data_IF_321523669734
#
_entry.id   IF_321523669734
#
_cell.length_a   1.000
_cell.length_b   1.000
_cell.length_c   1.000
_cell.angle_alpha   90.00
_cell.angle_beta   90.00
_cell.angle_gamma   90.00
#
_symmetry.space_group_name_H-M   'P 1'
#
loop_
_entity.id
_entity.type
_entity.pdbx_description
1 polymer ?
#
# COMPACT_ATOMS: atom_id res chain seq x y z
N UNK A 1 -0.91 -0.92 35.02
CA UNK A 1 0.01 -1.56 33.95
C UNK A 1 -0.50 -0.40 32.83
N UNK A 2 0.52 -0.11 31.97
CA UNK A 2 0.30 0.54 30.47
C UNK A 2 -0.43 -0.51 29.80
N UNK A 3 -1.15 -0.26 28.81
CA UNK A 3 -1.78 -1.15 27.61
C UNK A 3 -0.26 -0.92 26.57
N UNK A 4 -0.38 -2.98 26.52
CA UNK A 4 0.86 -3.08 25.39
C UNK A 4 -0.05 -4.31 24.72
N UNK A 5 0.23 -3.84 22.96
CA UNK A 5 0.28 -4.21 22.08
C UNK A 5 1.19 -4.98 20.78
N UNK A 6 0.69 -5.74 20.10
CA UNK A 6 2.27 -5.79 18.91
C UNK A 6 2.20 -4.45 18.40
N UNK A 7 3.42 -4.59 17.58
CA UNK A 7 4.07 -3.25 16.89
C UNK A 7 2.78 -3.09 15.62
N UNK A 8 2.75 -2.12 14.93
CA UNK A 8 1.77 -2.03 14.29
C UNK A 8 2.37 -1.96 12.89
N UNK A 9 1.86 -2.29 12.08
CA UNK A 9 1.74 -2.69 10.72
C UNK A 9 1.66 -1.87 9.49
N UNK A 10 1.67 -1.22 8.66
CA UNK A 10 1.59 -0.57 7.65
C UNK A 10 1.81 -1.32 6.37
N UNK A 11 0.55 -2.05 5.65
CA UNK A 11 0.63 -3.12 4.99
C UNK A 11 0.75 -2.65 3.50
N UNK A 12 0.46 -1.47 3.31
CA UNK A 12 0.62 -1.00 1.92
C UNK A 12 0.98 1.23 1.69
N UNK A 13 2.21 0.96 0.98
CA UNK A 13 2.39 2.51 0.87
C UNK A 13 3.17 2.40 0.01
N UNK A 14 3.16 3.50 -0.76
CA UNK A 14 4.12 4.05 -2.06
C UNK A 14 5.24 5.36 -1.42
N UNK A 15 5.85 4.85 -0.23
CA UNK A 15 6.55 6.04 0.39
C UNK A 15 7.74 6.27 -0.18
N UNK A 16 8.53 6.14 -0.91
CA UNK A 16 9.27 6.19 -2.05
C UNK A 16 8.67 6.98 -2.49
N UNK A 17 9.20 8.02 -3.68
CA UNK A 17 9.18 9.08 -4.59
C UNK A 17 9.69 10.41 -4.17
N UNK A 18 10.26 10.87 -5.23
CA UNK A 18 10.39 12.43 -5.66
C UNK A 18 9.40 13.43 -5.81
N UNK A 19 9.93 14.34 -4.80
CA UNK A 19 9.01 15.65 -5.41
C UNK A 19 7.89 15.98 -3.74
N UNK A 20 6.59 16.92 -4.58
CA UNK A 20 5.56 17.08 -3.87
C UNK A 20 4.79 17.41 -4.86
N UNK A 21 3.30 17.05 -4.34
CA UNK A 21 2.08 17.27 -5.46
C UNK A 21 1.14 18.22 -4.95
N UNK A 22 2.18 19.03 -3.62
CA UNK A 22 1.30 20.01 -3.05
C UNK A 22 1.10 21.46 -3.70
N UNK A 23 1.26 21.19 -5.24
CA UNK A 23 1.10 22.66 -6.08
C UNK A 23 -0.51 22.38 -6.35
N UNK A 24 -0.17 20.96 -7.12
CA UNK A 24 -1.46 20.35 -7.88
C UNK A 24 -2.96 20.31 -7.18
N UNK A 25 -2.49 19.97 -5.66
CA UNK A 25 -3.38 20.11 -4.50
C UNK A 25 -4.02 21.91 -4.59
N UNK A 26 -3.51 22.66 -4.38
CA UNK A 26 -3.91 23.91 -4.78
C UNK A 26 -4.02 24.18 -5.73
N UNK A 27 -3.69 24.08 -6.82
CA UNK A 27 -4.27 24.63 -7.86
C UNK A 27 -6.12 23.62 -8.43
N UNK A 28 -6.15 22.40 -7.77
CA UNK A 28 -7.53 22.17 -7.80
C UNK A 28 -8.38 22.50 -7.19
N UNK A 29 -8.04 23.33 -5.74
CA UNK A 29 -8.59 23.85 -5.07
C UNK A 29 -9.11 25.30 -5.38
N UNK A 30 -8.38 26.02 -6.22
CA UNK A 30 -8.08 27.05 -7.25
C UNK A 30 -9.29 27.21 -8.46
N UNK A 31 -9.94 25.48 -8.94
CA UNK A 31 -10.93 25.37 -9.92
C UNK A 31 -10.40 25.08 -10.68
N UNK A 32 -9.01 25.12 -11.15
CA UNK A 32 -8.29 24.18 -12.18
C UNK A 32 -8.94 22.86 -12.43
N UNK A 33 -9.21 22.66 -13.66
CA UNK A 33 -10.09 21.36 -14.54
C UNK A 33 -8.64 20.10 -14.26
N UNK A 34 -8.88 19.18 -14.53
CA UNK A 34 -8.08 17.80 -14.71
C UNK A 34 -6.94 17.94 -15.85
N UNK A 35 -7.54 18.47 -17.15
CA UNK A 35 -6.78 19.02 -18.05
C UNK A 35 -6.24 19.67 -18.39
N UNK A 36 -6.14 20.77 -17.47
CA UNK A 36 -5.24 22.39 -17.33
C UNK A 36 -4.01 21.85 -16.25
N UNK A 37 -4.53 20.84 -15.28
CA UNK A 37 -3.76 20.26 -14.51
C UNK A 37 -2.72 19.37 -15.37
N UNK A 38 -3.69 18.39 -16.52
CA UNK A 38 -2.69 17.57 -16.55
C UNK A 38 -1.52 18.11 -17.77
N UNK A 39 -2.20 19.36 -18.32
CA UNK A 39 -1.45 19.77 -19.52
C UNK A 39 -0.67 20.88 -18.70
N UNK A 40 -0.16 20.43 -17.50
CA UNK A 40 0.81 21.81 -16.69
C UNK A 40 1.76 20.20 -16.37
N UNK A 41 1.57 19.08 -16.47
CA UNK A 41 2.57 17.97 -16.28
C UNK A 41 2.06 17.63 -14.60
N UNK A 42 1.03 17.70 -14.21
CA UNK A 42 0.21 17.30 -12.78
C UNK A 42 -0.16 15.71 -13.38
N UNK A 43 -0.58 15.42 -12.07
CA UNK A 43 -0.83 13.91 -11.73
C UNK A 43 0.38 12.89 -11.89
N UNK A 44 -0.08 11.64 -11.67
CA UNK A 44 1.17 10.30 -11.66
C UNK A 44 2.37 10.69 -12.83
N UNK A 45 2.68 11.51 -13.43
CA UNK A 45 3.73 11.55 -14.63
C UNK A 45 4.40 12.77 -13.93
N UNK A 46 3.98 13.40 -13.05
CA UNK A 46 4.36 14.62 -12.28
C UNK A 46 5.19 14.00 -11.27
N UNK A 47 5.03 12.81 -10.53
CA UNK A 47 5.82 12.15 -9.04
C UNK A 47 6.55 11.55 -10.17
N UNK A 48 6.36 10.67 -11.37
CA UNK A 48 7.00 9.87 -11.88
C UNK A 48 8.84 10.61 -12.51
N UNK A 49 8.39 11.73 -13.38
CA UNK A 49 9.30 12.84 -13.75
C UNK A 49 10.22 12.92 -12.56
N UNK A 50 9.74 13.56 -11.44
CA UNK A 50 10.39 14.07 -10.19
C UNK A 50 11.28 12.85 -9.49
N UNK A 51 10.39 11.42 -9.52
CA UNK A 51 11.45 10.04 -9.05
C UNK A 51 12.74 9.73 -9.91
N UNK A 52 12.30 9.99 -11.29
CA UNK A 52 13.46 9.60 -12.37
C UNK A 52 14.25 10.64 -11.75
N UNK A 53 14.38 11.86 -11.93
CA UNK A 53 15.11 12.68 -11.81
C UNK A 53 15.89 12.92 -10.25
N UNK A 54 15.43 12.75 -9.45
CA UNK A 54 16.34 12.06 -7.82
C UNK A 54 16.96 11.24 -8.41
N UNK A 55 18.18 11.70 -7.61
CA UNK A 55 19.41 10.48 -7.14
C UNK A 55 18.81 9.34 -6.01
N UNK A 56 19.26 8.32 -5.74
CA UNK A 56 18.81 7.66 -5.11
C UNK A 56 18.77 8.01 -3.06
N UNK A 57 20.03 8.46 -3.23
CA UNK A 57 20.16 9.91 -1.76
C UNK A 57 19.20 10.94 -1.64
N UNK A 58 19.16 11.38 -2.52
CA UNK A 58 17.64 12.70 -2.74
C UNK A 58 16.36 11.80 -2.25
N UNK A 59 16.26 10.73 -2.77
CA UNK A 59 14.99 10.05 -2.86
C UNK A 59 15.06 8.72 -0.90
N UNK A 60 16.00 8.61 -0.33
CA UNK A 60 16.30 8.33 0.57
C UNK A 60 16.10 9.83 1.80
N UNK A 61 16.97 10.29 1.62
CA UNK A 61 16.31 11.84 2.30
C UNK A 61 15.46 12.26 2.01
N UNK A 62 14.39 12.40 0.97
CA UNK A 62 12.80 12.58 1.15
C UNK A 62 11.99 11.73 1.81
N UNK A 63 12.39 10.21 1.84
CA UNK A 63 11.78 9.32 2.42
C UNK A 63 11.47 9.39 3.89
N UNK A 64 13.07 9.79 4.31
CA UNK A 64 13.22 9.46 5.91
C UNK A 64 12.01 9.93 6.34
N UNK A 65 11.68 11.55 6.48
CA UNK A 65 10.89 11.96 7.50
C UNK A 65 9.41 11.25 7.59
N UNK A 66 8.31 10.81 6.20
CA UNK A 66 7.42 9.68 6.38
C UNK A 66 7.87 8.81 7.06
N UNK A 67 9.00 7.92 6.85
CA UNK A 67 9.12 6.60 7.42
C UNK A 67 9.40 6.98 8.95
N UNK A 68 9.64 8.11 9.53
CA UNK A 68 10.03 8.27 10.73
C UNK A 68 8.69 8.32 11.33
N UNK A 69 8.04 9.46 10.67
CA UNK A 69 6.52 9.26 10.90
C UNK A 69 5.48 8.53 11.56
N UNK A 70 6.17 7.35 10.49
CA UNK A 70 5.21 6.24 10.87
C UNK A 70 5.69 5.41 11.78
N UNK A 71 6.98 5.05 12.38
CA UNK A 71 7.93 5.02 13.47
C UNK A 71 7.88 4.96 14.52
N UNK A 72 7.39 6.81 14.86
CA UNK A 72 7.13 7.44 16.18
C UNK A 72 5.50 7.03 16.35
N UNK A 73 4.78 6.25 15.60
CA UNK A 73 3.47 5.81 15.68
C UNK A 73 3.40 4.56 16.49
N UNK A 74 4.51 3.81 16.41
CA UNK A 74 4.55 2.35 16.85
C UNK A 74 4.97 1.34 15.56
N UNK A 75 4.74 1.89 14.69
CA UNK A 75 4.96 0.90 13.08
C UNK A 75 6.59 0.28 13.16
N UNK A 76 6.49 -0.64 13.04
CA UNK A 76 7.73 -1.58 12.91
C UNK A 76 7.79 -2.36 11.93
N UNK A 77 6.83 -3.03 10.36
CA UNK A 77 6.65 -3.03 9.65
C UNK A 77 6.17 -2.15 8.52
N UNK A 78 6.67 -1.97 7.39
CA UNK A 78 6.29 -0.92 6.20
C UNK A 78 6.27 -1.61 5.10
N UNK A 79 5.08 -1.97 4.82
CA UNK A 79 5.33 -2.26 3.21
C UNK A 79 5.40 -0.85 2.41
N UNK A 80 6.53 -1.19 1.33
CA UNK A 80 6.88 -0.30 0.76
C UNK A 80 6.94 -0.38 -1.06
N UNK A 81 6.01 0.39 -2.35
CA UNK A 81 6.36 -0.20 -3.39
C UNK A 81 6.93 0.58 -4.36
N UNK A 82 7.29 0.21 -5.40
CA UNK A 82 7.81 0.94 -6.56
C UNK A 82 6.91 1.52 -7.34
N UNK A 83 6.81 1.77 -8.67
CA UNK A 83 5.98 2.22 -9.60
C UNK A 83 6.13 3.38 -9.51
N UNK A 84 6.85 4.60 -9.15
CA UNK A 84 7.39 5.87 -9.48
C UNK A 84 8.10 6.23 -10.67
N UNK A 85 8.73 4.69 -11.17
CA UNK A 85 10.07 4.40 -12.19
C UNK A 85 9.53 4.88 -13.70
N UNK A 86 8.41 3.71 -13.79
CA UNK A 86 7.55 2.96 -15.23
C UNK A 86 8.81 3.24 -16.13
N UNK A 87 10.22 2.64 -15.61
CA UNK A 87 11.36 2.47 -15.97
C UNK A 87 12.68 1.34 -15.36
N UNK A 88 13.27 0.53 -16.11
CA UNK A 88 14.40 -0.67 -15.06
C UNK A 88 15.17 0.04 -14.34
N UNK A 89 15.83 1.07 -14.37
CA UNK A 89 16.96 1.87 -13.42
C UNK A 89 15.77 2.77 -12.15
N UNK A 90 15.18 2.96 -12.49
CA UNK A 90 14.06 3.73 -11.57
C UNK A 90 13.23 2.94 -10.78
N UNK A 91 12.77 1.82 -11.05
CA UNK A 91 12.09 0.89 -10.06
C UNK A 91 13.07 0.02 -9.58
N UNK A 92 14.00 0.03 -10.20
CA UNK A 92 15.39 -0.49 -9.00
C UNK A 92 15.64 0.14 -8.30
N UNK A 93 16.28 1.25 -8.08
CA UNK A 93 16.53 2.44 -7.14
C UNK A 93 15.52 2.97 -6.42
N UNK A 94 13.90 2.53 -6.70
CA UNK A 94 13.22 2.87 -5.51
C UNK A 94 13.25 1.45 -4.65
N UNK A 95 13.04 0.20 -4.89
CA UNK A 95 13.28 -0.65 -4.45
C UNK A 95 14.80 -0.54 -3.35
N UNK A 96 15.76 -0.20 -3.63
CA UNK A 96 16.72 -0.20 -2.87
C UNK A 96 16.77 0.77 -2.04
N UNK A 97 16.31 1.81 -2.67
CA UNK A 97 15.49 2.88 -0.96
C UNK A 97 15.03 2.58 -0.14
N UNK A 98 14.00 1.93 -0.38
CA UNK A 98 12.86 1.09 0.30
C UNK A 98 13.70 -0.06 1.48
N UNK A 99 14.80 -1.02 0.62
CA UNK A 99 15.47 -1.64 2.10
C UNK A 99 16.22 -0.78 2.72
N UNK A 100 17.35 0.55 1.92
CA UNK A 100 17.93 1.18 2.48
C UNK A 100 17.16 1.72 3.97
N UNK A 101 16.07 2.21 3.56
CA UNK A 101 15.30 2.72 4.98
C UNK A 101 14.80 1.47 5.78
N UNK A 102 14.99 0.58 5.63
CA UNK A 102 14.55 -0.54 6.58
C UNK A 102 16.12 -1.07 7.25
N UNK A 103 17.14 -0.87 6.58
CA UNK A 103 18.49 -0.86 7.19
C UNK A 103 18.94 0.17 8.02
N UNK A 104 18.73 0.97 8.18
CA UNK A 104 19.01 2.72 8.66
C UNK A 104 18.09 2.49 9.70
N UNK A 105 16.91 1.94 10.00
CA UNK A 105 16.12 1.91 11.11
C UNK A 105 15.78 1.13 12.25
N UNK A 106 16.57 -0.18 11.25
CA UNK A 106 16.61 -1.83 11.93
C UNK A 106 15.22 -1.67 12.09
N UNK A 107 14.42 -1.62 10.82
CA UNK A 107 13.16 -1.65 11.19
C UNK A 107 12.87 -3.00 9.36
N UNK A 108 11.27 -3.40 9.68
CA UNK A 108 10.86 -4.73 8.70
C UNK A 108 10.49 -3.83 7.73
N UNK A 109 10.99 -3.58 6.14
CA UNK A 109 10.80 -3.15 5.48
C UNK A 109 10.44 -4.40 4.44
N UNK A 110 9.21 -4.61 3.70
CA UNK A 110 8.54 -5.32 2.55
C UNK A 110 8.59 -4.29 1.57
N UNK A 111 9.05 -5.27 0.22
CA UNK A 111 9.15 -4.40 -1.05
C UNK A 111 8.24 -5.27 -2.17
N UNK A 112 7.51 -4.30 -2.99
CA UNK A 112 6.86 -4.53 -3.68
C UNK A 112 7.08 -4.45 -4.63
N UNK A 113 7.22 -4.78 -6.20
CA UNK A 113 7.34 -4.35 -7.07
C UNK A 113 6.15 -4.16 -8.18
N UNK A 114 5.97 -2.76 -8.72
CA UNK A 114 4.91 -2.36 -8.73
C UNK A 114 5.42 -1.74 -10.39
N UNK A 115 5.75 -2.27 -11.34
CA UNK A 115 6.54 -1.51 -12.07
C UNK A 115 4.79 -1.37 -13.54
N UNK A 116 3.43 -2.57 -13.03
CA UNK A 116 2.82 -2.25 -13.59
C UNK A 116 1.37 -0.76 -12.84
N UNK A 117 1.73 -0.25 -12.44
CA UNK A 117 1.36 0.93 -11.86
C UNK A 117 0.42 2.24 -12.82
N UNK A 118 1.25 2.43 -14.13
CA UNK A 118 0.44 3.32 -15.06
C UNK A 118 1.40 3.25 -16.14
N UNK A 119 0.92 3.72 -17.52
CA UNK A 119 1.53 3.93 -18.76
C UNK A 119 2.45 5.24 -18.78
N UNK A 120 3.64 4.73 -19.13
CA UNK A 120 4.37 6.00 -19.35
C UNK A 120 4.43 6.45 -20.60
N UNK A 121 4.99 7.71 -20.27
CA UNK A 121 4.73 8.51 -21.88
C UNK A 121 5.27 8.23 -23.20
N UNK A 122 6.75 7.11 -23.12
CA UNK A 122 7.42 6.87 -23.88
C UNK A 122 6.06 5.66 -24.53
N UNK A 123 5.33 4.99 -23.86
CA UNK A 123 4.33 3.59 -23.93
C UNK A 123 2.86 4.32 -24.12
N UNK A 124 3.01 5.78 -24.62
CA UNK A 124 1.43 5.99 -24.60
C UNK A 124 0.83 5.11 -25.75
N UNK A 125 -0.46 4.78 -25.88
CA UNK A 125 -1.22 3.88 -26.78
C UNK A 125 -0.66 2.80 -27.14
N UNK A 126 0.70 2.18 -26.40
CA UNK A 126 1.14 0.78 -26.04
C UNK A 126 1.02 -0.01 -25.34
N UNK A 127 0.08 0.16 -24.07
CA UNK A 127 0.46 -0.83 -22.97
C UNK A 127 0.44 -2.27 -22.64
N UNK A 128 0.07 -2.85 -24.16
CA UNK A 128 0.31 -4.17 -23.93
C UNK A 128 2.07 -4.98 -24.02
N UNK A 129 2.95 -3.77 -25.07
CA UNK A 129 4.14 -3.66 -25.04
C UNK A 129 4.69 -3.02 -23.75
N UNK A 130 4.03 -2.37 -23.28
CA UNK A 130 4.76 -1.68 -21.74
C UNK A 130 4.67 -2.77 -20.88
N UNK A 131 3.48 -3.82 -20.83
CA UNK A 131 3.50 -5.49 -19.96
C UNK A 131 4.20 -5.80 -20.52
N UNK A 132 5.02 -6.24 -21.40
CA UNK A 132 6.07 -7.45 -22.14
C UNK A 132 7.04 -6.19 -21.44
N UNK A 133 7.67 -5.66 -21.42
CA UNK A 133 8.84 -4.86 -21.11
C UNK A 133 8.75 -5.37 -19.36
N UNK A 134 7.62 -4.99 -18.86
CA UNK A 134 7.69 -5.21 -17.31
C UNK A 134 8.12 -6.78 -17.18
N UNK A 135 7.47 -7.65 -17.72
CA UNK A 135 7.38 -8.88 -17.88
C UNK A 135 8.84 -9.59 -17.91
N UNK A 136 8.83 -9.10 -19.40
CA UNK A 136 10.34 -9.91 -20.04
C UNK A 136 11.61 -8.77 -19.70
N UNK A 137 11.87 -7.45 -19.18
CA UNK A 137 12.77 -6.81 -19.00
C UNK A 137 13.04 -6.60 -17.47
N UNK A 138 12.26 -6.22 -16.79
CA UNK A 138 12.38 -5.66 -15.34
C UNK A 138 12.28 -6.55 -14.11
N UNK A 139 11.11 -7.31 -13.83
CA UNK A 139 10.86 -8.32 -13.67
C UNK A 139 11.84 -9.31 -13.26
N UNK A 140 11.96 -10.13 -14.49
CA UNK A 140 13.58 -10.98 -13.92
C UNK A 140 14.79 -10.10 -13.19
N UNK A 141 15.01 -9.02 -13.84
CA UNK A 141 15.89 -8.13 -12.86
C UNK A 141 16.07 -7.63 -11.74
N UNK A 142 14.29 -7.27 -11.18
CA UNK A 142 14.20 -7.40 -9.85
C UNK A 142 14.26 -8.27 -8.78
N UNK A 143 13.85 -10.25 -9.47
CA UNK A 143 14.03 -11.26 -9.07
C UNK A 143 15.77 -11.80 -8.62
N UNK A 144 16.49 -11.62 -9.82
CA UNK A 144 17.85 -11.67 -9.82
C UNK A 144 18.35 -11.07 -8.46
N UNK A 145 18.16 -9.91 -8.33
CA UNK A 145 19.02 -9.00 -7.40
C UNK A 145 18.06 -9.10 -6.06
N UNK A 146 16.80 -10.09 -5.52
CA UNK A 146 16.16 -10.25 -4.99
C UNK A 146 15.63 -8.45 -4.20
N UNK A 147 15.05 -8.20 -5.05
CA UNK A 147 14.74 -6.25 -4.69
C UNK A 147 13.63 -6.58 -4.31
N UNK A 148 12.26 -7.52 -4.15
CA UNK A 148 11.01 -7.44 -4.32
C UNK A 148 10.95 -8.75 -3.05
N UNK A 149 9.83 -8.44 -2.48
CA UNK A 149 9.09 -9.56 -1.78
C UNK A 149 7.50 -10.23 -2.37
N UNK A 150 7.33 -9.23 -3.15
CA UNK A 150 5.84 -9.13 -3.59
C UNK A 150 5.83 -8.58 -5.54
N UNK A 151 5.11 -8.88 -6.28
CA UNK A 151 4.88 -8.17 -7.09
C UNK A 151 3.17 -7.55 -7.07
N UNK A 152 3.17 -6.12 -7.66
CA UNK A 152 1.64 -5.63 -7.42
C UNK A 152 1.37 -4.74 -8.70
N UNK A 153 0.32 -4.30 -8.76
CA UNK A 153 -0.22 -3.72 -10.06
C UNK A 153 -1.65 -2.88 -9.89
N UNK A 154 -1.87 -2.21 -10.84
CA UNK A 154 -2.67 -1.52 -10.74
C UNK A 154 -4.18 -1.61 -11.77
N UNK A 155 -5.17 -2.36 -11.36
CA UNK A 155 -6.06 -3.10 -12.37
C UNK A 155 -7.17 -2.18 -12.11
N UNK A 156 -7.35 -1.01 -13.49
CA UNK A 156 -8.13 -0.26 -13.43
C UNK A 156 -8.11 0.28 -14.79
N UNK A 157 -9.45 1.00 -15.40
CA UNK A 157 -9.98 1.32 -16.61
C UNK A 157 -9.14 2.54 -16.90
N UNK A 158 -8.14 2.94 -15.92
CA UNK A 158 -7.00 4.21 -16.38
C UNK A 158 -5.56 3.93 -16.30
N UNK A 159 -5.50 2.23 -16.11
CA UNK A 159 -4.19 1.76 -15.77
C UNK A 159 -3.85 0.38 -16.71
N UNK A 160 -4.49 -0.76 -15.94
CA UNK A 160 -3.78 -1.90 -16.83
C UNK A 160 -5.53 -2.93 -16.37
N UNK A 161 -5.80 -3.35 -17.64
CA UNK A 161 -6.52 -4.34 -17.74
C UNK A 161 -6.81 -5.72 -16.78
N UNK A 162 -7.68 -6.78 -16.59
CA UNK A 162 -7.24 -8.03 -16.02
C UNK A 162 -6.40 -8.99 -17.08
N UNK A 163 -6.31 -8.82 -18.32
CA UNK A 163 -5.43 -9.71 -18.75
C UNK A 163 -4.19 -8.84 -19.04
N UNK A 164 -4.13 -7.95 -19.19
CA UNK A 164 -2.51 -7.27 -18.63
C UNK A 164 -2.00 -7.95 -17.06
N UNK A 165 -2.78 -7.47 -16.68
CA UNK A 165 -2.68 -7.82 -14.91
C UNK A 165 -2.31 -9.29 -15.22
N UNK A 166 -2.95 -10.19 -15.57
CA UNK A 166 -2.58 -11.70 -15.54
C UNK A 166 -1.26 -11.79 -16.14
N UNK A 167 -0.61 -11.35 -17.24
CA UNK A 167 0.41 -11.54 -17.69
C UNK A 167 1.64 -11.27 -16.48
N UNK A 168 1.37 -10.25 -16.29
CA UNK A 168 2.68 -9.89 -14.89
C UNK A 168 2.00 -10.92 -13.89
N UNK A 169 1.26 -11.00 -13.24
CA UNK A 169 0.98 -12.46 -12.38
C UNK A 169 1.49 -13.53 -12.86
N UNK A 170 1.34 -13.99 -14.02
CA UNK A 170 2.24 -14.99 -14.50
C UNK A 170 3.18 -15.32 -14.47
N UNK A 171 4.31 -14.04 -14.61
CA UNK A 171 5.68 -13.60 -14.91
C UNK A 171 5.74 -13.90 -13.23
N UNK A 172 5.31 -13.48 -12.32
CA UNK A 172 5.69 -13.18 -11.01
C UNK A 172 5.46 -14.57 -10.51
N UNK A 173 4.44 -15.11 -10.72
CA UNK A 173 4.32 -16.86 -10.48
C UNK A 173 5.10 -17.59 -10.75
N UNK A 174 5.75 -17.74 -11.68
CA UNK A 174 6.44 -18.22 -12.72
C UNK A 174 8.00 -18.36 -11.89
N UNK A 175 8.32 -17.15 -11.09
CA UNK A 175 9.51 -16.80 -10.30
C UNK A 175 9.22 -17.03 -8.84
N UNK A 176 8.18 -17.75 -8.63
CA UNK A 176 7.74 -17.66 -7.36
C UNK A 176 7.73 -16.96 -6.43
N UNK A 177 7.38 -15.59 -7.03
CA UNK A 177 6.96 -14.44 -5.89
C UNK A 177 5.67 -14.33 -6.29
N UNK A 178 5.20 -13.93 -4.75
CA UNK A 178 3.98 -13.75 -4.33
C UNK A 178 3.77 -12.44 -5.14
N UNK A 179 1.74 -12.11 -5.31
CA UNK A 179 1.43 -11.24 -5.94
C UNK A 179 0.14 -10.59 -5.01
N UNK A 180 -0.17 -9.38 -4.88
CA UNK A 180 -1.11 -8.56 -4.71
C UNK A 180 -1.56 -7.50 -5.62
N UNK A 181 -2.45 -6.91 -5.34
CA UNK A 181 -3.78 -5.80 -6.84
C UNK A 181 -3.90 -4.89 -5.72
N UNK A 182 -4.12 -3.71 -6.36
CA UNK A 182 -4.46 -2.44 -6.59
C UNK A 182 -6.27 -3.10 -7.58
N UNK A 183 -7.20 -2.82 -6.59
CA UNK A 183 -8.74 -3.90 -7.41
C UNK A 183 -9.59 -2.85 -7.02
N UNK A 184 -10.82 -2.29 -7.98
CA UNK A 184 -11.66 -2.01 -8.09
C UNK A 184 -11.79 -0.48 -7.42
N UNK A 185 -10.92 0.15 -7.63
CA UNK A 185 -10.51 1.85 -6.63
C UNK A 185 -11.51 2.54 -7.49
N UNK A 186 -11.50 3.25 -8.62
CA UNK A 186 -12.54 3.49 -9.18
C UNK A 186 -13.85 2.87 -9.82
N UNK A 187 -13.75 1.32 -10.53
CA UNK A 187 -14.90 0.57 -11.16
C UNK A 187 -14.30 -0.57 -10.76
N UNK A 188 -15.30 -1.63 -11.21
CA UNK A 188 -15.30 -2.85 -10.94
C UNK A 188 -15.08 -3.55 -12.49
N UNK A 189 -13.48 -4.03 -12.26
CA UNK A 189 -12.86 -4.87 -13.41
C UNK A 189 -13.03 -6.02 -13.50
N UNK A 190 -13.45 -6.75 -12.19
CA UNK A 190 -12.76 -8.10 -11.72
C UNK A 190 -11.44 -8.34 -11.23
N UNK A 191 -10.45 -7.36 -11.19
CA UNK A 191 -9.12 -7.70 -10.52
C UNK A 191 -9.39 -8.11 -9.08
N UNK A 192 -10.41 -7.84 -8.39
CA UNK A 192 -10.05 -8.36 -7.06
C UNK A 192 -10.76 -10.26 -7.43
N UNK A 193 -11.32 -10.17 -8.17
CA UNK A 193 -11.24 -11.71 -8.69
C UNK A 193 -10.29 -12.77 -9.23
N UNK A 194 -9.50 -12.28 -9.86
CA UNK A 194 -7.92 -12.30 -10.23
C UNK A 194 -7.00 -12.03 -9.29
N UNK A 195 -7.15 -11.47 -8.34
CA UNK A 195 -6.26 -11.66 -7.57
C UNK A 195 -6.79 -12.91 -6.73
N UNK A 196 -7.77 -13.43 -6.13
CA UNK A 196 -8.18 -14.27 -5.67
C UNK A 196 -7.50 -16.03 -6.30
N UNK A 197 -8.00 -15.92 -7.78
CA UNK A 197 -7.76 -16.99 -8.40
C UNK A 197 -5.92 -17.13 -8.52
N UNK A 198 -5.31 -16.05 -8.25
CA UNK A 198 -3.77 -16.23 -8.08
C UNK A 198 -3.40 -16.49 -7.23
N UNK A 199 -4.24 -17.02 -6.13
CA UNK A 199 -3.80 -16.48 -4.57
C UNK A 199 -3.11 -15.54 -4.14
N UNK A 200 -3.35 -14.16 -4.47
CA UNK A 200 -2.81 -12.84 -3.98
C UNK A 200 -2.96 -12.90 -2.48
N UNK A 201 -1.57 -12.35 -1.65
CA UNK A 201 -1.82 -11.51 -0.29
C UNK A 201 -3.00 -11.27 -0.25
N UNK A 202 -2.94 -9.64 -0.88
CA UNK A 202 -4.40 -9.19 -0.42
C UNK A 202 -4.91 -8.32 -2.26
N UNK A 203 -6.06 -8.19 -2.11
CA UNK A 203 -6.65 -6.91 -2.95
C UNK A 203 -6.59 -5.92 -2.32
N UNK A 204 -6.48 -4.31 -2.83
CA UNK A 204 -6.12 -3.28 -1.75
C UNK A 204 -7.22 -2.61 -3.32
N UNK A 205 -7.55 -1.06 -2.16
CA UNK A 205 -8.86 -0.25 -2.58
C UNK A 205 -10.24 -0.75 -1.87
N UNK A 206 -11.17 -1.65 -3.33
CA UNK A 206 -12.08 -2.50 -2.99
C UNK A 206 -13.69 -1.67 -2.96
N UNK A 207 -13.33 -0.18 -3.52
CA UNK A 207 -14.52 0.58 -3.11
C UNK A 207 -15.93 -0.10 -4.19
N UNK A 208 -15.34 -0.28 -5.53
CA UNK A 208 -16.37 -0.90 -6.49
C UNK A 208 -16.48 -2.64 -6.10
N UNK A 209 -16.07 -3.21 -5.49
CA UNK A 209 -15.99 -4.76 -5.36
C UNK A 209 -17.44 -4.90 -5.30
N UNK A 210 -17.85 -5.97 -6.01
CA UNK A 210 -19.09 -6.84 -6.31
C UNK A 210 -18.89 -8.37 -5.58
N UNK A 211 -20.49 -8.33 -5.15
CA UNK A 211 -20.32 -9.48 -4.93
C UNK A 211 -19.85 -10.87 -5.26
N UNK A 212 -19.24 -11.39 -6.23
CA UNK A 212 -18.74 -12.19 -7.00
C UNK A 212 -17.56 -12.12 -6.54
N UNK A 213 -16.66 -11.16 -6.33
CA UNK A 213 -15.25 -10.99 -6.16
C UNK A 213 -15.38 -10.72 -4.56
N UNK A 214 -16.14 -10.54 -4.05
CA UNK A 214 -16.22 -10.86 -2.09
C UNK A 214 -15.84 -12.57 -1.79
N UNK A 215 -17.00 -13.47 -2.61
CA UNK A 215 -16.69 -14.39 -2.72
C UNK A 215 -15.73 -15.31 -3.29
N UNK A 216 -15.19 -14.77 -4.17
CA UNK A 216 -13.67 -15.14 -4.74
C UNK A 216 -12.66 -15.31 -3.37
N UNK A 217 -12.85 -13.93 -2.79
CA UNK A 217 -11.50 -13.14 -1.77
C UNK A 217 -12.32 -14.32 -1.04
N UNK A 218 -13.34 -14.60 -0.53
CA UNK A 218 -13.27 -15.46 0.91
C UNK A 218 -13.32 -16.92 0.49
N UNK A 219 -13.30 -17.18 -0.62
CA UNK A 219 -12.59 -18.92 -1.08
C UNK A 219 -11.26 -19.36 -1.07
N UNK A 220 -10.55 -17.79 -1.64
CA UNK A 220 -9.42 -18.06 -1.87
C UNK A 220 -8.55 -17.76 -0.50
N UNK A 221 -9.03 -16.88 0.69
CA UNK A 221 -8.84 -16.61 2.20
C UNK A 221 -7.60 -15.30 1.70
N UNK A 222 -7.70 -14.80 0.93
CA UNK A 222 -6.61 -13.67 0.49
C UNK A 222 -7.29 -12.43 1.44
N UNK A 223 -6.80 -11.12 1.69
CA UNK A 223 -6.83 -10.01 2.69
C UNK A 223 -7.65 -9.18 1.39
N UNK A 224 -8.83 -8.69 2.19
CA UNK A 224 -8.81 -6.99 1.59
C UNK A 224 -8.21 -5.88 2.69
N UNK A 225 -7.40 -5.33 2.04
CA UNK A 225 -7.31 -3.76 2.19
C UNK A 225 -7.68 -3.10 1.72
N UNK A 226 -8.40 -2.07 2.84
CA UNK A 226 -9.42 -0.83 2.54
C UNK A 226 -8.38 0.59 3.19
N UNK A 227 -8.33 1.61 2.26
CA UNK A 227 -7.29 2.16 2.02
C UNK A 227 -8.19 4.15 2.75
N UNK A 228 -8.24 4.24 3.42
CA UNK A 228 -9.55 5.32 3.84
C UNK A 228 -8.84 6.95 3.79
N UNK A 229 -7.52 6.58 3.47
CA UNK A 229 -6.62 7.83 2.91
C UNK A 229 -6.96 8.31 1.91
N UNK A 230 -6.65 7.14 0.83
CA UNK A 230 -7.19 7.61 -0.26
C UNK A 230 -8.67 7.80 -1.01
N UNK A 231 -9.56 7.17 -0.11
CA UNK A 231 -11.09 7.52 0.35
C UNK A 231 -11.26 9.13 0.32
N UNK A 232 -10.98 9.17 1.58
CA UNK A 232 -10.65 10.90 2.05
C UNK A 232 -10.21 12.17 0.98
N UNK A 233 -9.08 11.39 0.22
CA UNK A 233 -8.46 12.54 -0.48
C UNK A 233 -9.21 12.91 -1.62
N UNK A 234 -9.64 11.77 -1.94
CA UNK A 234 -10.54 12.01 -3.48
C UNK A 234 -11.40 11.94 -3.21
N UNK A 235 -11.82 12.55 -2.11
CA UNK A 235 -13.82 12.33 -2.02
C UNK A 235 -14.42 11.31 -2.19
N UNK A 236 -14.05 10.46 -2.50
CA UNK A 236 -15.14 8.97 -2.87
C UNK A 236 -15.84 9.24 -1.89
N UNK A 237 -17.14 8.79 -2.84
CA UNK A 237 -18.55 8.37 -2.34
C UNK A 237 -18.76 7.16 -1.79
N UNK A 238 -18.77 6.28 -3.13
CA UNK A 238 -18.52 4.69 -2.87
C UNK A 238 -17.67 4.08 -1.91
N UNK A 239 -18.62 3.21 -0.99
CA UNK A 239 -17.75 2.78 0.60
C UNK A 239 -17.37 1.33 -0.59
N UNK A 240 -16.18 0.69 0.18
CA UNK A 240 -16.24 -0.55 -0.28
C UNK A 240 -17.26 -1.15 0.50
N UNK A 241 -17.60 -2.69 0.33
CA UNK A 241 -18.82 -3.82 0.58
C UNK A 241 -18.12 -4.38 1.85
N UNK A 242 -18.01 -3.60 3.04
CA UNK A 242 -17.54 -4.30 4.46
C UNK A 242 -18.20 -5.12 4.77
N UNK A 243 -19.70 -5.00 4.68
CA UNK A 243 -20.93 -5.51 5.27
C UNK A 243 -20.77 -6.88 4.33
N UNK A 244 -21.18 -7.04 3.56
CA UNK A 244 -20.56 -8.37 2.49
C UNK A 244 -19.10 -8.76 3.14
N UNK A 245 -18.00 -8.42 2.58
CA UNK A 245 -16.66 -8.88 3.30
C UNK A 245 -16.76 -9.47 4.36
N UNK A 246 -17.36 -8.72 5.44
CA UNK A 246 -17.39 -9.44 7.18
C UNK A 246 -18.07 -10.60 6.94
N UNK A 247 -19.26 -10.47 6.11
CA UNK A 247 -20.44 -11.83 6.26
C UNK A 247 -20.23 -13.14 5.77
N UNK A 248 -18.87 -12.95 4.69
CA UNK A 248 -18.47 -13.99 3.93
C UNK A 248 -16.47 -14.19 4.65
N UNK A 249 -16.51 -13.31 5.77
CA UNK A 249 -15.29 -14.19 6.53
C UNK A 249 -14.13 -13.73 6.02
N UNK A 250 -14.12 -12.49 5.29
CA UNK A 250 -12.66 -11.99 4.54
C UNK A 250 -12.02 -11.68 5.74
N UNK A 251 -10.68 -11.40 5.87
CA UNK A 251 -10.15 -10.37 6.48
C UNK A 251 -9.95 -9.06 5.88
N UNK A 252 -10.07 -8.14 7.24
CA UNK A 252 -9.76 -6.85 7.09
C UNK A 252 -8.91 -6.38 7.29
N UNK A 253 -7.77 -5.46 6.78
CA UNK A 253 -6.49 -4.65 6.69
C UNK A 253 -6.83 -3.51 6.07
N UNK A 254 -6.45 -2.61 7.18
CA UNK A 254 -6.11 -1.04 6.72
C UNK A 254 -4.85 -0.46 6.97
N UNK A 255 -4.41 0.62 5.60
CA UNK A 255 -3.27 0.88 5.17
C UNK A 255 -3.30 2.42 5.00
N UNK A 256 -1.80 3.27 5.38
CA UNK A 256 -2.03 4.60 4.93
C UNK A 256 -2.26 5.07 3.68
N UNK A 257 -1.79 3.80 2.92
CA UNK A 257 -1.46 4.35 1.19
C UNK A 257 -0.90 5.41 1.10
N UNK A 258 0.51 5.69 2.03
CA UNK A 258 1.04 7.13 2.20
C UNK A 258 1.82 6.87 0.18
N UNK A 259 1.09 7.89 -0.04
CA UNK A 259 1.43 8.37 -1.23
C UNK A 259 1.24 9.84 -1.73
N UNK A 260 1.79 10.50 -2.37
CA UNK A 260 2.03 11.88 -2.84
C UNK A 260 0.86 12.21 -3.51
N UNK A 261 -0.27 11.64 -3.94
CA UNK A 261 -1.69 12.11 -5.11
C UNK A 261 -2.83 11.55 -4.49
N UNK A 262 -3.30 10.53 -3.79
CA UNK A 262 -4.08 10.22 -3.28
C UNK A 262 -4.13 9.80 -1.81
N UNK A 263 -3.46 9.87 -1.25
CA UNK A 263 -3.26 9.60 0.17
C UNK A 263 -1.44 10.04 1.47
N UNK A 264 -1.91 11.55 0.53
CA UNK A 264 -0.04 12.32 1.18
C UNK A 264 -0.35 11.94 3.47
N UNK A 265 -0.83 10.76 3.27
CA UNK A 265 -0.98 10.25 4.73
C UNK A 265 0.18 9.84 5.58
N UNK A 266 0.80 10.17 6.58
CA UNK A 266 1.83 9.63 7.25
C UNK A 266 1.86 9.14 8.80
N UNK A 267 0.02 9.01 9.18
CA UNK A 267 -0.16 8.58 10.41
C UNK A 267 -1.00 7.69 10.26
N UNK A 268 -0.74 5.76 10.40
CA UNK A 268 -1.34 4.92 11.24
C UNK A 268 -2.46 5.13 11.90
N UNK A 269 -2.16 5.54 13.23
CA UNK A 269 -3.40 5.95 14.04
C UNK A 269 -4.30 6.77 13.49
N UNK A 270 -4.03 7.99 12.65
CA UNK A 270 -5.40 8.63 11.74
C UNK A 270 -5.72 8.00 11.12
N UNK A 271 -5.10 6.85 10.40
CA UNK A 271 -6.15 5.43 9.85
C UNK A 271 -6.66 5.12 10.34
N UNK A 272 -6.54 4.43 11.58
CA UNK A 272 -7.43 3.88 12.41
C UNK A 272 -8.51 4.74 12.47
N UNK A 273 -8.09 5.29 12.77
CA UNK A 273 -9.42 6.76 13.41
C UNK A 273 -10.32 6.74 11.88
N UNK A 274 -9.76 7.31 10.70
CA UNK A 274 -10.82 7.13 9.36
C UNK A 274 -11.49 5.61 9.22
N UNK A 275 -10.69 4.87 9.07
CA UNK A 275 -11.43 3.35 8.91
C UNK A 275 -12.73 3.47 10.24
N UNK A 276 -12.23 3.59 11.14
CA UNK A 276 -13.68 3.60 11.92
C UNK A 276 -14.64 4.77 11.63
N UNK A 277 -14.40 6.20 11.36
CA UNK A 277 -15.24 7.38 11.36
C UNK A 277 -15.95 7.36 9.42
N UNK A 278 -14.94 6.51 8.66
CA UNK A 278 -15.83 6.52 7.42
C UNK A 278 -16.27 5.32 7.00
N UNK A 279 -15.39 4.38 7.50
CA UNK A 279 -15.77 3.00 6.91
C UNK A 279 -16.74 2.36 7.96
N UNK A 280 -16.92 2.75 9.21
CA UNK A 280 -17.74 2.04 9.91
C UNK A 280 -16.98 0.74 10.61
N UNK A 281 -15.80 0.79 10.55
CA UNK A 281 -14.90 -0.14 11.82
C UNK A 281 -15.37 -0.18 12.87
N UNK A 282 -14.98 -1.08 13.64
CA UNK A 282 -15.12 -1.10 15.14
C UNK A 282 -13.66 -1.03 15.33
N UNK A 283 -13.24 -0.17 16.91
CA UNK A 283 -11.59 0.56 16.64
C UNK A 283 -11.20 -1.07 17.08
N UNK A 284 -12.16 -2.56 17.09
CA UNK A 284 -11.14 -3.91 16.95
C UNK A 284 -10.79 -4.59 16.01
N UNK A 285 -11.42 -4.05 15.02
CA UNK A 285 -11.15 -4.20 13.61
C UNK A 285 -10.24 -3.60 13.20
N UNK A 286 -10.54 -1.99 13.46
CA UNK A 286 -9.12 -1.69 13.06
C UNK A 286 -7.71 -1.71 13.87
N UNK A 287 -7.56 -2.64 14.69
CA UNK A 287 -6.76 -2.63 15.41
C UNK A 287 -6.03 -3.96 15.24
N UNK A 288 -6.93 -4.93 14.24
CA UNK A 288 -6.83 -6.00 13.83
C UNK A 288 -6.06 -5.49 12.84
N UNK A 289 -6.63 -5.06 12.10
CA UNK A 289 -6.31 -4.38 9.95
C UNK A 289 -5.49 -3.97 10.78
N UNK A 290 -4.14 -3.42 11.49
CA UNK A 290 -3.11 -2.76 11.28
C UNK A 290 -2.02 -3.86 12.45
N UNK A 291 -2.50 -5.18 12.45
CA UNK A 291 -1.59 -6.07 13.41
C UNK A 291 -1.89 -7.01 13.05
N UNK A 292 -3.13 -8.02 13.11
CA UNK A 292 -2.58 -9.29 13.03
C UNK A 292 -3.06 -9.54 11.32
N UNK A 293 -4.09 -8.98 10.66
CA UNK A 293 -4.57 -8.87 9.14
C UNK A 293 -3.08 -8.05 8.51
N UNK A 294 -2.77 -7.27 8.86
CA UNK A 294 -1.71 -6.70 8.09
C UNK A 294 -0.40 -7.54 8.00
N UNK A 295 -0.65 -8.23 8.72
CA UNK A 295 0.66 -8.86 8.98
C UNK A 295 0.22 -10.56 7.93
N UNK A 296 -0.67 -10.50 7.66
CA UNK A 296 -1.25 -11.95 6.69
C UNK A 296 -1.19 -11.19 5.35
N UNK A 297 -1.79 -9.52 4.93
CA UNK A 297 -1.45 -8.84 4.06
C UNK A 297 0.05 -9.12 3.17
N UNK A 298 0.60 -9.46 4.37
CA UNK A 298 1.93 -9.87 3.54
C UNK A 298 2.99 -10.76 3.49
N UNK A 299 2.04 -11.83 3.82
CA UNK A 299 2.30 -13.31 4.27
C UNK A 299 3.04 -13.92 5.09
N UNK A 300 3.42 -13.30 6.49
CA UNK A 300 3.91 -13.48 7.24
C UNK A 300 3.33 -13.46 9.05
N UNK A 301 2.33 -13.28 8.95
CA UNK A 301 1.47 -13.47 10.11
C UNK A 301 2.06 -14.74 11.41
N UNK A 302 2.62 -15.43 10.67
CA UNK A 302 3.54 -16.69 11.67
C UNK A 302 4.49 -16.00 12.57
N UNK A 303 5.32 -14.76 11.90
CA UNK A 303 6.18 -14.00 12.41
C UNK A 303 5.97 -12.65 13.72
N UNK A 304 4.96 -12.32 13.22
CA UNK A 304 4.44 -10.69 14.06
C UNK A 304 2.79 -10.84 13.99
N UNK A 305 2.35 -9.68 14.49
CA UNK A 305 1.04 -8.85 14.29
C UNK A 305 0.35 -9.40 15.56
N UNK A 306 0.81 -10.28 16.44
CA UNK A 306 0.18 -10.83 17.61
C UNK A 306 0.90 -11.08 18.65
N UNK A 307 0.51 -11.23 20.02
CA UNK A 307 1.70 -11.71 21.10
C UNK A 307 1.47 -13.16 20.89
N UNK A 308 2.60 -14.08 20.60
CA UNK A 308 1.97 -15.55 20.69
C UNK A 308 3.46 -15.64 20.95
N UNK A 309 3.63 -16.49 21.96
CA UNK A 309 5.11 -17.67 21.94
C UNK A 309 5.38 -17.79 20.43
N UNK A 310 6.82 -17.85 20.20
CA UNK A 310 7.04 -18.08 19.05
C UNK A 310 7.54 -17.27 18.20
N UNK A 311 6.57 -16.19 18.32
CA UNK A 311 6.74 -14.87 17.42
C UNK A 311 7.81 -13.91 18.20
N UNK A 312 8.01 -12.95 16.81
CA UNK A 312 8.88 -11.67 17.16
C UNK A 312 8.65 -10.97 18.52
N UNK A 313 9.77 -10.81 19.40
CA UNK A 313 9.06 -9.79 20.62
C UNK A 313 9.09 -7.83 19.58
N UNK A 314 8.67 -8.31 19.33
CA UNK A 314 8.29 -6.40 18.65
C UNK A 314 6.81 -6.05 19.43
N UNK A 315 6.38 -5.56 20.25
CA UNK A 315 5.73 -4.75 21.24
C UNK A 315 5.69 -2.88 21.19
N UNK A 316 4.03 -2.47 21.09
CA UNK A 316 4.17 -1.11 21.71
C UNK A 316 3.36 -0.77 23.06
N UNK A 317 4.33 0.12 23.85
CA UNK A 317 3.51 0.41 24.83
C UNK A 317 2.88 1.66 24.47
N UNK A 318 1.70 2.11 25.15
CA UNK A 318 0.60 3.06 25.19
C UNK A 318 0.12 3.41 26.43
N UNK A 319 0.07 5.09 26.51
CA UNK A 319 -0.42 5.67 27.36
C UNK A 319 -1.68 5.76 27.21
N UNK A 320 -2.56 4.96 27.50
CA UNK A 320 -3.80 5.09 27.35
C UNK A 320 -4.63 3.62 28.02
N UNK A 321 -5.61 3.91 28.65
CA UNK A 321 -6.33 3.07 29.13
C UNK A 321 -7.04 1.94 28.45
N UNK A 322 -7.72 2.09 27.31
CA UNK A 322 -8.19 1.38 26.68
C UNK A 322 -7.93 1.12 25.11
N UNK A 323 -8.10 -0.33 24.45
CA UNK A 323 -7.19 -0.42 23.25
C UNK A 323 -8.12 0.94 21.95
N UNK A 324 -9.44 0.65 22.28
CA UNK A 324 -10.02 2.06 21.79
C UNK A 324 -9.71 3.46 21.62
N UNK A 325 -8.85 3.69 22.56
CA UNK A 325 -8.15 5.02 22.50
C UNK A 325 -6.92 5.49 20.93
N UNK A 326 -6.71 4.05 20.52
CA UNK A 326 -5.71 4.01 19.20
C UNK A 326 -6.56 4.46 18.17
N UNK A 327 -7.69 4.39 17.87
CA UNK A 327 -8.23 4.54 16.81
C UNK A 327 -9.89 5.94 16.92
N UNK A 328 -10.05 5.75 18.43
CA UNK A 328 -10.63 7.16 18.39
C UNK A 328 -10.27 8.42 18.82
N UNK A 329 -8.79 8.81 19.35
CA UNK A 329 -8.23 10.27 19.14
C UNK A 329 -8.22 10.43 17.20
N UNK A 330 -8.15 11.59 16.97
CA UNK A 330 -7.74 12.10 16.00
C UNK A 330 -6.54 13.17 15.79
N UNK A 331 -5.39 12.72 15.36
CA UNK A 331 -4.15 13.54 15.37
C UNK A 331 -3.44 13.33 16.61
N UNK A 332 -3.53 12.56 16.99
CA UNK A 332 -2.69 12.47 18.58
C UNK A 332 -1.99 10.81 18.79
N UNK A 333 -0.59 10.82 19.56
CA UNK A 333 0.12 10.20 18.92
C UNK A 333 0.64 9.49 20.45
N UNK A 334 -0.18 8.48 21.33
CA UNK A 334 -0.06 8.11 22.95
C UNK A 334 1.17 6.98 22.84
N UNK A 335 1.87 6.44 21.69
CA UNK A 335 2.92 6.05 21.77
C UNK A 335 3.51 6.50 22.93
N UNK A 336 4.25 5.42 24.26
CA UNK A 336 5.29 5.30 25.67
C UNK A 336 6.88 5.15 24.55
N UNK A 337 6.42 4.17 24.70
CA UNK A 337 7.63 3.56 23.81
C UNK A 337 7.72 2.30 23.19
N UNK A 338 8.82 1.89 22.15
CA UNK A 338 9.01 0.41 21.56
C UNK A 338 9.63 -0.57 22.67
N UNK A 339 9.11 -1.77 22.88
CA UNK A 339 9.98 -3.16 23.40
C UNK A 339 10.08 -3.81 22.01
N UNK A 340 11.32 -3.91 21.13
CA UNK A 340 12.12 -4.54 20.31
C UNK A 340 13.33 -5.33 21.02
N UNK A 341 13.03 -6.89 20.73
CA UNK A 341 14.63 -7.78 21.10
C UNK A 341 14.79 -8.09 19.88
N UNK A 342 16.11 -8.23 19.34
CA UNK A 342 16.96 -8.48 18.16
C UNK A 342 17.55 -9.69 18.36
#
# INVERSE_FOLDING_TARGET
>A
GRLLTPALIDCHTHLVYGGSRATEFELRLKGASYEEISLRGGGILSTVTATRTATEEELFSQSLPRFDALLAEGVRTVEIKSGYGLDLETEIKMLRVARKLGMERNVRVKTSFLGAHAIPQEFKGKADAYIDFVCEEILPVVYDENLADAVDGFCENIAFSTKQISRVFDKATALGLPVKLHAEQLSNLGGAALAANYGALSADHLEYLDESGVQAMAKSGIVAVVLPGAFYTLRETQLPPLNSLRKAGVPLAIATDCNPGSSPLTSILLCMNMACTIFRMTPEEALAGVTRVAAHALGFGSEVGTIEVGKKAEFAVWNVDQPAELAYRMGYNPLSKMLVCH
#
